data_IF_962249342563
#
_entry.id   IF_962249342563
#
_cell.length_a   1.000
_cell.length_b   1.000
_cell.length_c   1.000
_cell.angle_alpha   90.00
_cell.angle_beta   90.00
_cell.angle_gamma   90.00
#
_symmetry.space_group_name_H-M   'P 1'
#
loop_
_entity.id
_entity.type
_entity.pdbx_description
1 polymer ?
#
# COMPACT_ATOMS: atom_id res chain seq x y z
N UNK A 1 0.30 -27.47 13.06
CA UNK A 1 2.33 -27.85 13.36
C UNK A 1 2.50 -26.33 12.66
N UNK A 2 3.84 -25.83 13.52
CA UNK A 2 4.15 -24.31 13.08
C UNK A 2 4.65 -24.25 12.59
N UNK A 3 5.59 -24.06 10.96
CA UNK A 3 5.94 -24.24 10.06
C UNK A 3 7.37 -23.70 11.13
N UNK A 4 8.55 -24.81 11.32
CA UNK A 4 9.77 -24.15 11.83
C UNK A 4 10.52 -23.63 10.47
N UNK A 5 10.64 -22.14 11.17
CA UNK A 5 11.37 -21.33 9.76
C UNK A 5 12.45 -22.02 9.72
N UNK A 6 13.11 -22.19 8.58
CA UNK A 6 14.30 -23.34 8.46
C UNK A 6 15.64 -22.27 8.40
N UNK A 7 16.53 -22.51 8.78
CA UNK A 7 17.31 -22.03 9.16
C UNK A 7 18.40 -22.35 8.16
N UNK A 8 18.68 -21.25 7.13
CA UNK A 8 19.90 -21.41 6.29
C UNK A 8 21.00 -20.73 6.77
N UNK A 9 21.99 -22.07 6.51
CA UNK A 9 23.56 -20.98 6.76
C UNK A 9 24.15 -20.50 5.62
N UNK A 10 24.92 -19.65 5.87
CA UNK A 10 25.85 -18.79 4.61
C UNK A 10 27.09 -18.86 4.77
N UNK A 11 27.92 -19.06 4.06
CA UNK A 11 29.55 -19.07 3.74
C UNK A 11 30.13 -17.75 2.88
N UNK A 12 30.14 -16.98 3.21
CA UNK A 12 30.33 -15.76 2.68
C UNK A 12 31.96 -15.80 2.49
N UNK A 13 32.48 -15.99 1.85
CA UNK A 13 34.03 -15.97 1.53
C UNK A 13 34.83 -16.75 2.89
N UNK A 14 34.38 -17.37 3.18
CA UNK A 14 34.84 -18.20 4.33
C UNK A 14 34.28 -17.94 5.56
N UNK A 15 33.89 -16.26 5.76
CA UNK A 15 32.74 -16.00 6.79
C UNK A 15 31.51 -16.66 6.86
N UNK A 16 31.38 -17.68 8.11
CA UNK A 16 29.79 -18.19 8.49
C UNK A 16 28.77 -17.23 9.20
N UNK A 17 27.58 -17.07 8.61
CA UNK A 17 26.18 -16.74 8.92
C UNK A 17 24.94 -17.78 9.19
N UNK A 18 24.21 -17.52 9.96
CA UNK A 18 22.86 -18.52 9.91
C UNK A 18 21.94 -17.12 9.82
N UNK A 19 20.82 -17.28 9.65
CA UNK A 19 19.69 -16.77 9.06
C UNK A 19 18.32 -17.83 8.89
N UNK A 20 17.19 -17.07 8.56
CA UNK A 20 15.82 -17.83 7.80
C UNK A 20 15.58 -17.15 6.23
N UNK A 21 15.67 -18.20 6.00
CA UNK A 21 14.76 -17.79 4.41
C UNK A 21 14.00 -16.83 4.22
N UNK A 22 12.89 -16.72 5.13
CA UNK A 22 11.80 -15.89 5.08
C UNK A 22 12.94 -14.33 5.41
N UNK A 23 14.13 -14.12 6.11
CA UNK A 23 14.95 -13.25 6.14
C UNK A 23 15.23 -12.72 4.53
N UNK A 24 15.68 -13.35 3.81
CA UNK A 24 16.55 -13.31 2.60
C UNK A 24 15.72 -12.90 1.22
N UNK A 25 14.43 -13.06 1.55
CA UNK A 25 13.54 -13.10 0.67
C UNK A 25 11.96 -11.88 1.48
N UNK A 26 12.37 -11.66 2.37
CA UNK A 26 11.15 -10.79 3.08
C UNK A 26 11.83 -9.07 2.46
N UNK A 27 12.61 -8.61 1.77
CA UNK A 27 12.27 -7.56 1.83
C UNK A 27 12.95 -7.40 0.31
N UNK A 28 13.63 -7.62 -0.73
CA UNK A 28 13.90 -7.81 -1.80
C UNK A 28 13.73 -9.64 -2.65
N UNK A 29 12.85 -9.86 -2.82
CA UNK A 29 12.20 -11.45 -3.31
C UNK A 29 13.22 -11.06 -5.25
N UNK A 30 13.61 -9.91 -5.62
CA UNK A 30 14.71 -10.04 -6.74
C UNK A 30 15.71 -9.98 -6.32
N UNK A 31 16.47 -9.87 -5.13
CA UNK A 31 17.79 -9.95 -4.93
C UNK A 31 18.24 -11.25 -4.62
N UNK A 32 19.97 -11.25 -5.29
CA UNK A 32 20.41 -12.44 -5.75
C UNK A 32 20.45 -13.49 -4.29
N UNK A 33 20.05 -13.03 -3.21
CA UNK A 33 20.23 -13.54 -2.18
C UNK A 33 18.80 -14.74 -1.86
N UNK A 34 17.45 -13.45 -2.26
CA UNK A 34 16.43 -14.13 -2.27
C UNK A 34 16.05 -14.80 -3.63
N UNK A 35 16.83 -15.21 -4.71
CA UNK A 35 17.11 -15.98 -6.02
C UNK A 35 17.73 -17.17 -5.24
N UNK A 36 18.62 -16.95 -4.88
CA UNK A 36 19.16 -18.33 -4.16
C UNK A 36 18.90 -18.76 -2.92
N UNK A 37 18.18 -18.52 -2.25
CA UNK A 37 17.32 -19.09 -0.67
C UNK A 37 16.24 -19.41 -1.76
N UNK A 38 15.51 -19.15 -2.48
CA UNK A 38 14.23 -19.87 -3.24
C UNK A 38 14.58 -20.80 -4.17
N UNK A 39 15.97 -20.76 -5.21
CA UNK A 39 16.56 -22.27 -5.68
C UNK A 39 16.84 -23.39 -5.09
N UNK A 40 17.50 -23.15 -3.34
CA UNK A 40 17.53 -24.23 -2.19
C UNK A 40 16.48 -24.66 -1.82
N UNK A 41 15.73 -24.38 -1.93
CA UNK A 41 14.46 -24.46 -0.84
C UNK A 41 13.85 -25.64 -2.24
N UNK A 42 13.61 -25.30 -3.06
CA UNK A 42 13.07 -26.21 -4.87
C UNK A 42 14.42 -27.71 -4.81
N UNK A 43 15.18 -27.08 -4.57
CA UNK A 43 16.44 -28.59 -4.60
C UNK A 43 16.48 -29.23 -3.61
N UNK A 44 16.41 -28.89 -2.09
CA UNK A 44 15.82 -29.68 -1.27
C UNK A 44 14.79 -30.48 -1.33
N UNK A 45 13.45 -29.61 -1.65
CA UNK A 45 12.48 -30.25 -1.89
C UNK A 45 12.45 -31.22 -2.98
N UNK A 46 13.17 -31.67 -3.59
CA UNK A 46 12.96 -32.43 -4.92
C UNK A 46 13.84 -32.97 -4.91
N UNK A 47 14.85 -32.68 -4.17
CA UNK A 47 16.58 -34.19 -5.32
C UNK A 47 16.90 -34.53 -3.22
N UNK A 48 16.46 -34.33 -2.24
CA UNK A 48 17.03 -34.65 -1.02
C UNK A 48 18.20 -34.06 -0.93
N UNK A 49 18.76 -32.98 -1.31
CA UNK A 49 20.11 -32.39 -1.54
C UNK A 49 20.39 -31.95 -0.03
N UNK A 50 21.59 -32.33 0.33
CA UNK A 50 22.42 -32.39 1.96
C UNK A 50 22.92 -31.32 1.79
N UNK A 51 23.33 -30.20 0.93
CA UNK A 51 23.88 -29.20 1.22
C UNK A 51 23.70 -28.28 2.64
N UNK A 52 24.23 -28.05 3.73
CA UNK A 52 23.83 -28.10 4.85
C UNK A 52 24.03 -26.27 4.88
N UNK A 53 24.96 -25.75 3.96
CA UNK A 53 25.48 -24.67 4.19
C UNK A 53 25.81 -23.56 2.32
N UNK A 54 24.77 -22.75 2.03
CA UNK A 54 24.78 -21.82 0.89
C UNK A 54 26.61 -21.23 0.92
N UNK A 55 27.06 -21.28 -0.06
CA UNK A 55 28.39 -20.68 -0.63
C UNK A 55 28.39 -19.27 -1.19
N UNK A 56 28.79 -18.84 -1.11
CA UNK A 56 28.55 -17.36 -1.38
C UNK A 56 30.36 -17.02 -1.73
N UNK A 57 30.67 -16.76 -3.00
CA UNK A 57 31.84 -16.52 -3.16
C UNK A 57 32.41 -15.16 -3.79
N UNK A 58 32.31 -14.61 -2.71
CA UNK A 58 32.42 -13.09 -2.24
C UNK A 58 33.19 -12.80 -0.97
N UNK A 59 33.73 -11.48 -0.70
CA UNK A 59 33.86 -11.05 0.56
C UNK A 59 33.06 -10.92 1.56
N UNK A 60 32.91 -11.85 3.04
CA UNK A 60 32.19 -11.78 3.90
C UNK A 60 32.33 -10.34 4.94
N UNK A 61 33.17 -9.70 4.55
CA UNK A 61 33.37 -8.47 5.77
C UNK A 61 32.62 -7.45 5.89
N UNK A 62 31.41 -6.95 4.72
CA UNK A 62 30.36 -6.48 5.15
C UNK A 62 29.22 -6.99 5.11
N UNK A 63 28.86 -8.34 4.71
CA UNK A 63 27.88 -9.09 4.84
C UNK A 63 27.31 -9.24 6.21
N UNK A 64 27.69 -8.61 7.18
CA UNK A 64 26.96 -8.35 8.42
C UNK A 64 25.92 -7.18 8.49
N UNK A 65 26.33 -6.20 8.03
CA UNK A 65 25.37 -5.32 7.53
C UNK A 65 24.16 -4.95 6.67
N UNK A 66 24.82 -5.60 5.84
CA UNK A 66 23.23 -6.93 4.77
C UNK A 66 22.63 -7.15 5.37
N UNK A 67 22.30 -8.25 6.09
CA UNK A 67 21.88 -9.37 7.18
C UNK A 67 21.41 -8.39 8.09
N UNK A 68 21.94 -7.58 8.80
CA UNK A 68 21.24 -6.74 9.91
C UNK A 68 19.52 -5.93 8.99
N UNK A 69 20.03 -5.15 7.98
CA UNK A 69 19.39 -4.62 7.22
C UNK A 69 18.27 -5.49 6.21
N UNK A 70 18.60 -6.91 6.05
CA UNK A 70 17.71 -7.52 5.67
C UNK A 70 16.45 -7.83 6.83
N UNK A 71 16.74 -7.73 7.66
CA UNK A 71 16.54 -8.38 8.85
C UNK A 71 15.50 -7.30 9.60
N UNK A 72 15.81 -5.69 9.74
CA UNK A 72 15.14 -4.86 10.71
C UNK A 72 15.31 -3.74 9.76
N UNK A 73 15.85 -3.13 8.84
CA UNK A 73 16.13 -2.63 7.94
C UNK A 73 16.53 -1.37 8.34
N UNK A 74 17.89 -1.81 9.35
CA UNK A 74 18.32 -0.63 10.14
C UNK A 74 20.06 -0.58 9.59
N UNK A 75 20.45 0.18 9.25
CA UNK A 75 21.75 0.55 8.67
C UNK A 75 22.93 1.04 10.42
N UNK A 76 24.07 0.71 10.43
CA UNK A 76 24.45 0.92 11.70
C UNK A 76 25.08 1.97 11.56
N UNK A 77 24.47 3.53 12.11
CA UNK A 77 24.62 4.89 11.90
C UNK A 77 26.30 5.28 11.96
N UNK A 78 26.88 4.57 12.65
CA UNK A 78 28.31 4.65 13.42
C UNK A 78 29.52 4.35 12.63
N UNK A 79 29.19 4.12 11.37
CA UNK A 79 30.27 3.57 10.13
C UNK A 79 31.42 4.74 10.07
N UNK A 80 32.83 4.27 9.37
CA UNK A 80 33.22 5.18 8.88
C UNK A 80 32.88 5.37 7.01
N UNK A 81 33.04 6.37 6.58
CA UNK A 81 32.60 7.05 5.06
C UNK A 81 33.40 6.01 4.20
N UNK A 82 34.28 5.69 4.55
CA UNK A 82 35.08 4.29 3.88
C UNK A 82 34.36 2.79 3.53
N UNK A 83 34.15 2.72 4.61
CA UNK A 83 33.31 1.41 5.12
C UNK A 83 31.86 1.17 4.50
N UNK A 84 30.80 2.49 4.37
CA UNK A 84 30.14 2.89 3.35
C UNK A 84 30.16 2.98 1.88
N UNK A 85 31.29 3.09 1.78
CA UNK A 85 31.30 2.71 -0.09
C UNK A 85 31.61 1.52 -0.22
N UNK A 86 32.31 0.67 0.65
CA UNK A 86 32.89 -0.54 0.58
C UNK A 86 31.20 -1.40 0.72
N UNK A 87 30.66 -1.07 1.58
CA UNK A 87 29.25 -1.76 1.78
C UNK A 87 28.20 -1.31 0.42
N UNK A 88 28.20 -0.30 -0.07
CA UNK A 88 27.35 -0.01 -1.34
C UNK A 88 28.09 -1.15 -2.08
N UNK A 89 29.20 -1.02 -2.39
CA UNK A 89 29.49 -1.77 -3.79
C UNK A 89 28.49 -3.55 -3.53
N UNK A 90 29.01 -4.06 -2.06
CA UNK A 90 28.14 -5.52 -1.97
C UNK A 90 26.77 -5.45 -2.01
N UNK A 91 25.99 -3.93 -1.52
CA UNK A 91 24.76 -4.22 -2.09
C UNK A 91 24.42 -3.82 -3.27
N UNK A 92 25.04 -3.21 -4.41
CA UNK A 92 24.75 -3.02 -5.56
C UNK A 92 25.16 -4.73 -6.48
N UNK A 93 26.08 -5.58 -6.06
CA UNK A 93 26.18 -6.40 -6.22
C UNK A 93 24.83 -7.51 -5.51
N UNK A 94 24.73 -7.91 -4.46
CA UNK A 94 23.52 -8.63 -4.02
C UNK A 94 22.38 -7.94 -4.79
N UNK A 95 22.26 -6.92 -5.49
CA UNK A 95 21.09 -6.56 -5.41
C UNK A 95 19.88 -5.93 -4.74
N UNK A 96 20.12 -5.38 -4.23
CA UNK A 96 19.69 -5.10 -2.82
C UNK A 96 19.62 -3.46 -3.01
N UNK A 97 18.79 -2.92 -3.77
CA UNK A 97 18.68 -1.57 -3.70
C UNK A 97 17.94 -0.61 -3.00
N UNK A 98 17.50 -1.04 -1.97
CA UNK A 98 16.79 -0.59 -0.76
C UNK A 98 17.89 -0.24 0.05
N UNK A 99 19.04 -0.95 0.19
CA UNK A 99 20.46 -0.66 0.66
C UNK A 99 21.28 -0.05 0.44
N UNK A 100 21.04 0.32 -0.77
CA UNK A 100 22.14 0.82 -1.45
C UNK A 100 21.38 2.58 -1.44
N UNK A 101 20.66 2.63 -1.44
CA UNK A 101 19.82 3.93 -1.19
C UNK A 101 20.45 4.22 0.22
N UNK A 102 19.92 3.56 1.12
CA UNK A 102 19.72 3.82 2.27
C UNK A 102 21.49 4.36 2.63
N UNK A 103 22.67 3.61 2.64
CA UNK A 103 23.45 3.63 2.02
C UNK A 103 23.91 5.28 1.63
N UNK A 104 23.49 5.41 0.27
CA UNK A 104 23.84 6.37 -0.62
C UNK A 104 23.29 8.27 0.67
N UNK A 105 22.16 8.17 1.31
CA UNK A 105 21.56 8.83 2.13
C UNK A 105 22.46 9.41 2.90
N UNK A 106 22.66 8.58 3.57
CA UNK A 106 23.94 8.37 4.96
C UNK A 106 25.31 8.77 4.03
N UNK A 107 25.48 8.82 3.17
CA UNK A 107 27.24 9.18 2.75
C UNK A 107 26.63 11.13 2.52
N UNK A 108 25.10 11.29 1.66
CA UNK A 108 25.17 12.67 1.44
C UNK A 108 24.98 13.43 2.94
N UNK A 109 24.43 12.92 3.66
CA UNK A 109 23.86 14.30 5.19
C UNK A 109 25.40 13.87 5.88
N UNK A 110 26.49 12.63 5.25
CA UNK A 110 27.76 13.21 6.36
C UNK A 110 28.57 14.16 5.43
N UNK A 111 27.94 14.57 4.13
CA UNK A 111 28.58 15.53 2.92
C UNK A 111 28.32 17.22 3.44
N UNK A 112 27.07 16.78 4.24
CA UNK A 112 26.18 18.70 4.04
C UNK A 112 26.84 18.68 5.78
N UNK A 113 26.81 17.68 6.57
CA UNK A 113 27.40 18.12 7.99
C UNK A 113 28.84 18.40 8.54
N UNK A 114 29.46 18.29 7.18
CA UNK A 114 30.84 19.08 7.17
C UNK A 114 31.30 20.66 6.67
N UNK A 115 30.08 21.13 6.60
CA UNK A 115 29.98 22.38 6.10
C UNK A 115 28.75 23.29 7.15
N UNK A 116 29.79 24.49 7.95
CA UNK A 116 28.80 25.05 8.83
C UNK A 116 28.35 26.06 8.63
N UNK A 117 27.10 26.42 8.41
CA UNK A 117 26.52 27.98 7.84
C UNK A 117 26.97 29.28 8.28
N UNK A 118 26.20 30.50 7.96
CA UNK A 118 25.21 30.54 6.83
C UNK A 118 25.18 32.16 6.08
N UNK A 119 24.26 32.32 5.33
CA UNK A 119 23.63 33.55 4.66
C UNK A 119 23.16 33.45 3.16
N UNK A 120 22.09 34.15 3.33
CA UNK A 120 20.88 34.68 1.65
C UNK A 120 21.97 35.52 1.41
N UNK A 121 22.00 35.39 0.08
CA UNK A 121 21.52 36.68 -0.77
C UNK A 121 21.78 35.63 -2.06
N UNK A 122 21.20 36.08 -3.71
CA UNK A 122 20.65 36.30 -4.49
C UNK A 122 22.68 36.49 -5.19
N UNK A 123 22.68 35.34 -6.39
CA UNK A 123 23.40 34.99 -6.60
C UNK A 123 22.96 34.56 -8.37
N UNK A 124 22.96 35.66 -9.59
CA UNK A 124 22.65 35.27 -10.50
C UNK A 124 23.31 34.17 -11.12
N UNK A 125 22.96 32.97 -11.54
CA UNK A 125 23.75 32.15 -12.38
C UNK A 125 23.17 31.69 -14.20
N UNK A 126 24.51 32.75 -14.60
CA UNK A 126 24.26 32.12 -16.27
C UNK A 126 24.81 31.30 -16.85
N UNK A 127 23.87 30.58 -18.01
CA UNK A 127 23.88 29.56 -18.43
C UNK A 127 25.29 29.28 -18.41
N UNK A 128 25.65 27.94 -18.35
CA UNK A 128 26.48 26.65 -19.29
C UNK A 128 26.39 25.40 -18.26
N UNK A 129 25.96 23.91 -18.79
CA UNK A 129 26.18 22.81 -18.26
C UNK A 129 25.01 22.10 -17.24
N UNK A 130 23.73 22.07 -17.86
CA UNK A 130 22.65 21.62 -17.68
C UNK A 130 22.63 20.04 -18.52
N UNK A 131 22.90 18.73 -17.47
CA UNK A 131 22.99 17.79 -18.46
C UNK A 131 21.09 17.80 -18.54
N UNK A 132 21.06 16.71 -20.27
CA UNK A 132 19.73 17.15 -20.47
C UNK A 132 18.57 16.66 -19.46
N UNK A 133 17.58 17.16 -18.35
CA UNK A 133 16.69 17.46 -18.06
C UNK A 133 16.02 17.82 -18.75
N UNK A 134 15.03 16.76 -19.26
CA UNK A 134 14.05 17.45 -20.91
C UNK A 134 13.07 17.96 -19.52
N UNK A 135 12.15 19.21 -19.42
CA UNK A 135 11.66 20.43 -19.00
C UNK A 135 10.08 19.40 -19.43
N UNK A 136 9.75 18.60 -18.52
CA UNK A 136 8.42 18.09 -18.69
C UNK A 136 7.35 19.18 -18.70
N UNK A 137 7.23 19.75 -19.90
CA UNK A 137 6.28 20.78 -20.18
C UNK A 137 5.12 20.01 -19.36
N UNK A 138 4.35 21.19 -18.59
CA UNK A 138 3.03 21.07 -18.14
C UNK A 138 1.77 21.09 -19.08
N UNK A 139 2.49 21.10 -20.19
CA UNK A 139 1.24 20.72 -21.42
C UNK A 139 1.57 19.68 -22.16
N UNK A 140 2.64 18.60 -21.80
CA UNK A 140 2.61 17.32 -22.64
C UNK A 140 1.19 16.68 -22.65
N UNK A 141 0.00 16.49 -23.53
CA UNK A 141 -0.27 15.66 -23.63
C UNK A 141 0.56 14.58 -23.91
N UNK A 142 0.80 13.36 -23.45
CA UNK A 142 1.44 12.32 -23.29
C UNK A 142 0.56 11.66 -24.17
N UNK A 143 0.88 11.70 -25.29
CA UNK A 143 -0.07 10.31 -26.20
C UNK A 143 0.68 9.53 -25.89
N UNK A 144 0.07 8.31 -25.82
CA UNK A 144 0.09 6.84 -24.88
C UNK A 144 1.25 6.47 -25.00
N UNK A 145 1.83 7.04 -24.53
CA UNK A 145 3.14 5.92 -23.56
C UNK A 145 3.39 5.41 -22.41
N UNK A 146 2.73 3.90 -22.87
CA UNK A 146 2.23 3.04 -21.68
C UNK A 146 3.20 3.42 -20.68
N UNK A 147 3.02 3.62 -19.47
CA UNK A 147 4.23 3.20 -18.27
C UNK A 147 3.95 2.36 -18.23
N UNK A 148 5.36 1.81 -18.03
CA UNK A 148 6.08 0.49 -17.54
C UNK A 148 5.98 0.16 -15.84
N UNK A 149 6.20 -0.87 -15.50
CA UNK A 149 6.30 -1.54 -13.50
C UNK A 149 7.32 -0.75 -13.46
N UNK A 150 8.77 -0.74 -14.23
CA UNK A 150 9.92 -0.68 -14.00
C UNK A 150 9.97 0.87 -14.32
N UNK A 151 9.30 1.86 -14.98
CA UNK A 151 8.83 3.13 -14.79
C UNK A 151 8.49 3.93 -13.29
N UNK A 152 7.85 3.03 -13.01
CA UNK A 152 7.06 3.29 -11.79
C UNK A 152 8.07 2.85 -10.05
N UNK A 153 8.90 1.98 -10.12
CA UNK A 153 9.53 1.69 -9.24
C UNK A 153 10.97 2.65 -9.28
N UNK A 154 11.48 2.57 -10.74
CA UNK A 154 12.42 3.98 -10.76
C UNK A 154 12.08 5.24 -9.96
N UNK A 155 10.72 5.58 -10.23
CA UNK A 155 10.10 6.73 -9.44
C UNK A 155 10.14 6.76 -7.72
N UNK A 156 10.37 5.05 -7.04
CA UNK A 156 10.07 4.99 -5.81
C UNK A 156 11.28 5.68 -5.18
N UNK A 157 12.42 5.91 -5.82
CA UNK A 157 13.72 6.92 -5.62
C UNK A 157 13.72 8.16 -4.75
N UNK A 158 12.44 8.85 -5.07
CA UNK A 158 12.24 10.52 -4.92
C UNK A 158 10.39 10.49 -4.74
N UNK A 159 9.67 11.47 -4.91
CA UNK A 159 8.58 12.07 -4.70
C UNK A 159 7.80 11.42 -5.33
N UNK A 160 6.74 9.95 -5.40
CA UNK A 160 5.87 9.51 -6.40
C UNK A 160 5.03 10.39 -6.96
N UNK A 161 4.73 11.01 -8.07
CA UNK A 161 4.71 12.06 -8.78
C UNK A 161 4.06 11.01 -9.92
N UNK A 162 2.57 10.47 -10.12
CA UNK A 162 1.92 9.98 -10.87
C UNK A 162 0.38 10.87 -11.15
N UNK A 163 0.67 11.83 -11.18
CA UNK A 163 -0.43 12.81 -11.73
C UNK A 163 -0.76 12.55 -13.33
N UNK A 164 -1.75 12.43 -13.10
CA UNK A 164 -2.04 12.39 -14.89
C UNK A 164 -2.25 11.22 -16.04
N UNK A 165 -1.09 10.06 -15.19
CA UNK A 165 -0.44 9.65 -15.62
C UNK A 165 -1.63 7.99 -16.46
N UNK A 166 -1.09 6.76 -17.13
CA UNK A 166 -2.14 6.21 -17.42
C UNK A 166 -0.90 4.74 -16.91
N UNK A 167 -1.52 4.10 -15.89
CA UNK A 167 -0.85 3.06 -15.58
C UNK A 167 -1.85 1.54 -15.48
N UNK A 168 -2.64 1.99 -16.67
CA UNK A 168 -3.28 0.83 -16.98
C UNK A 168 -3.09 -0.66 -17.31
N UNK A 169 -3.79 -1.74 -16.60
CA UNK A 169 -3.07 -3.18 -16.88
C UNK A 169 -2.06 -3.23 -16.21
N UNK A 170 -1.18 -2.31 -15.31
CA UNK A 170 0.34 -2.48 -14.83
C UNK A 170 -0.36 -3.14 -13.67
N UNK A 171 1.21 -4.18 -13.35
CA UNK A 171 1.15 -5.25 -12.32
C UNK A 171 2.06 -4.14 -11.11
N UNK A 172 1.24 -3.63 -9.95
CA UNK A 172 2.12 -2.83 -9.08
C UNK A 172 2.36 -3.63 -7.47
N UNK A 173 1.41 -4.43 -7.53
CA UNK A 173 1.83 -6.19 -6.58
C UNK A 173 2.72 -5.48 -5.70
N UNK A 174 2.33 -5.71 -4.26
CA UNK A 174 3.50 -5.38 -3.35
C UNK A 174 4.68 -4.62 -3.37
N UNK A 175 4.24 -3.19 -3.82
CA UNK A 175 5.41 -2.03 -3.98
C UNK A 175 5.03 -1.47 -2.79
N UNK A 176 5.87 -0.93 -2.37
CA UNK A 176 5.82 0.43 -1.55
C UNK A 176 5.65 1.72 -2.41
N UNK A 177 4.60 2.30 -2.37
CA UNK A 177 3.44 3.38 -3.17
C UNK A 177 3.10 4.37 -2.01
N UNK A 178 3.33 3.87 -0.59
CA UNK A 178 2.98 5.10 0.14
C UNK A 178 3.75 6.63 -0.11
N UNK A 179 2.31 7.46 0.32
CA UNK A 179 2.19 8.94 -0.09
C UNK A 179 2.25 9.54 -1.68
N UNK A 180 2.08 8.12 -2.50
CA UNK A 180 2.30 8.68 -4.01
C UNK A 180 0.61 9.50 -4.43
N UNK A 181 1.47 10.42 -5.59
CA UNK A 181 0.46 11.05 -5.55
C UNK A 181 -0.69 10.78 -7.42
N UNK A 182 -1.31 10.00 -7.38
CA UNK A 182 -1.74 9.24 -8.28
C UNK A 182 -3.34 10.01 -8.74
N UNK A 183 -3.20 11.10 -8.46
CA UNK A 183 -4.65 12.24 -8.91
C UNK A 183 -4.66 12.28 -10.25
N UNK A 184 -6.14 12.16 -10.78
CA UNK A 184 -6.05 12.29 -12.44
C UNK A 184 -5.37 10.85 -12.84
N UNK A 185 -5.09 9.99 -12.21
CA UNK A 185 -4.81 8.75 -13.06
C UNK A 185 -5.26 7.72 -13.76
N UNK A 186 -5.14 7.20 -15.02
CA UNK A 186 -6.18 6.04 -15.28
C UNK A 186 -5.44 4.76 -15.16
N UNK A 187 -5.96 4.33 -14.50
CA UNK A 187 -5.88 3.09 -13.42
C UNK A 187 -6.53 1.76 -13.48
N UNK A 188 -7.36 1.42 -14.82
CA UNK A 188 -8.16 0.87 -15.19
C UNK A 188 -7.48 -0.71 -15.09
N UNK A 189 -8.16 -1.22 -15.05
CA UNK A 189 -7.46 -3.24 -14.80
C UNK A 189 -5.99 -3.13 -13.94
N UNK A 190 -5.50 -1.77 -13.26
CA UNK A 190 -4.47 -2.00 -13.05
C UNK A 190 -4.27 -3.00 -11.61
N UNK A 191 -3.20 -3.68 -11.25
CA UNK A 191 -3.58 -4.88 -9.76
C UNK A 191 -2.61 -3.97 -9.10
N UNK A 192 -3.02 -3.60 -7.83
CA UNK A 192 -2.13 -3.34 -6.45
C UNK A 192 -2.71 -4.11 -5.48
N UNK A 193 -2.20 -5.78 -5.60
CA UNK A 193 -2.29 -6.65 -4.58
C UNK A 193 -1.41 -6.89 -4.07
N UNK A 194 -1.60 -6.35 -2.32
CA UNK A 194 -0.51 -6.61 -1.19
C UNK A 194 0.48 -5.45 -1.36
N UNK A 195 0.33 -4.01 -2.30
CA UNK A 195 0.78 -3.07 -1.95
C UNK A 195 0.76 -2.06 -1.12
N UNK A 196 1.51 -1.59 -0.86
CA UNK A 196 1.75 -0.44 0.33
C UNK A 196 1.27 0.40 -0.23
N UNK A 197 0.10 1.32 0.24
CA UNK A 197 -0.07 3.05 -0.30
C UNK A 197 -0.82 3.72 0.85
N UNK A 198 -0.16 3.56 1.74
CA UNK A 198 -0.62 4.58 2.97
C UNK A 198 -0.41 5.71 2.66
N UNK A 199 -1.67 7.10 2.61
CA UNK A 199 -1.38 7.87 3.03
C UNK A 199 -1.15 8.90 1.23
N UNK A 200 -1.48 7.92 0.25
CA UNK A 200 -1.54 8.41 -1.46
C UNK A 200 -2.63 9.05 -1.79
N UNK A 201 -2.59 10.14 -2.57
CA UNK A 201 -3.95 10.56 -3.16
C UNK A 201 -4.09 10.04 -4.42
N UNK A 202 -5.40 9.44 -4.79
CA UNK A 202 -6.14 8.93 -5.65
C UNK A 202 -7.25 10.08 -5.99
N UNK A 203 -7.41 10.44 -5.57
CA UNK A 203 -8.45 11.59 -6.21
C UNK A 203 -9.02 11.85 -7.72
N UNK A 204 -9.89 11.83 -7.94
CA UNK A 204 -10.30 11.97 -9.19
C UNK A 204 -9.53 10.91 -10.18
N UNK A 205 -8.97 9.75 -9.78
CA UNK A 205 -8.45 8.96 -10.80
C UNK A 205 -9.78 7.84 -11.21
N UNK A 206 -9.23 7.25 -12.61
CA UNK A 206 -10.27 6.46 -13.40
C UNK A 206 -10.19 4.87 -13.06
N UNK A 207 -10.12 4.28 -12.00
CA UNK A 207 -9.86 2.57 -11.54
C UNK A 207 -10.91 1.71 -12.09
N UNK A 208 -11.65 1.92 -12.89
CA UNK A 208 -12.81 1.12 -13.15
C UNK A 208 -11.46 -0.36 -12.80
N UNK A 209 -12.08 -1.60 -12.62
CA UNK A 209 -11.91 -3.20 -12.63
C UNK A 209 -10.30 -2.95 -11.93
N UNK A 210 -10.14 -1.97 -10.88
CA UNK A 210 -8.98 -2.04 -10.41
C UNK A 210 -8.53 -2.94 -9.61
N UNK A 211 -7.74 -3.48 -8.84
CA UNK A 211 -7.68 -4.59 -7.74
C UNK A 211 -6.50 -4.37 -6.70
N UNK A 212 -7.18 -3.77 -5.22
CA UNK A 212 -6.26 -3.84 -4.25
C UNK A 212 -7.01 -4.41 -3.58
N UNK A 213 -6.83 -5.97 -3.49
CA UNK A 213 -6.61 -7.10 -2.55
C UNK A 213 -5.95 -6.93 -2.12
N UNK A 214 -6.41 -7.28 -0.75
CA UNK A 214 -4.90 -7.28 0.90
C UNK A 214 -4.15 -5.76 1.00
N UNK A 215 -4.19 -4.76 0.09
CA UNK A 215 -3.89 -3.63 -0.12
C UNK A 215 -3.52 -2.95 1.11
N UNK A 216 -2.77 -1.61 1.61
CA UNK A 216 -2.44 -1.11 2.61
C UNK A 216 -2.93 0.32 2.25
N UNK A 217 -4.36 0.92 2.27
CA UNK A 217 -4.94 2.10 1.99
C UNK A 217 -5.43 3.12 3.34
N UNK A 218 -4.41 2.94 4.41
CA UNK A 218 -4.61 3.86 5.61
C UNK A 218 -4.44 5.22 5.04
N UNK A 219 -5.29 5.95 5.87
CA UNK A 219 -5.52 7.57 4.91
C UNK A 219 -5.34 8.02 3.32
N UNK A 220 -5.96 7.01 2.39
CA UNK A 220 -6.14 6.81 1.34
C UNK A 220 -7.30 8.62 1.08
N UNK A 221 -6.48 9.14 0.00
CA UNK A 221 -8.27 9.98 -0.29
C UNK A 221 -8.69 9.42 -2.22
N UNK A 222 -9.44 9.01 -2.02
CA UNK A 222 -10.14 8.52 -3.55
C UNK A 222 -10.95 9.41 -4.10
N UNK A 223 -11.10 10.95 -3.77
CA UNK A 223 -12.32 10.92 -3.31
C UNK A 223 -12.54 11.47 -5.32
N UNK A 224 -14.20 11.38 -5.40
CA UNK A 224 -14.20 11.87 -6.62
C UNK A 224 -13.89 10.58 -8.13
N UNK A 225 -13.68 9.93 -7.85
CA UNK A 225 -12.36 9.20 -8.50
C UNK A 225 -13.75 8.30 -9.48
N UNK A 226 -13.48 7.11 -10.06
CA UNK A 226 -14.42 6.11 -10.68
C UNK A 226 -13.48 5.09 -10.50
N UNK A 227 -14.09 4.37 -9.77
CA UNK A 227 -13.78 2.85 -9.14
C UNK A 227 -14.80 1.84 -9.39
N UNK A 228 -15.55 1.52 -10.51
CA UNK A 228 -16.98 1.07 -10.95
C UNK A 228 -15.81 -0.54 -11.07
N UNK A 229 -16.27 -1.73 -10.42
CA UNK A 229 -16.25 -3.26 -10.27
C UNK A 229 -14.50 -3.48 -10.18
N UNK A 230 -13.72 -2.44 -8.95
CA UNK A 230 -12.89 -2.14 -8.25
C UNK A 230 -13.14 -3.37 -7.58
N UNK A 231 -11.79 -4.09 -7.03
CA UNK A 231 -11.89 -5.25 -5.99
C UNK A 231 -10.44 -4.68 -5.16
N UNK A 232 -11.31 -4.18 -4.09
CA UNK A 232 -10.87 -4.03 -2.42
C UNK A 232 -10.82 -5.38 -1.43
N UNK A 233 -11.35 -6.03 -1.48
CA UNK A 233 -11.33 -7.55 -0.78
C UNK A 233 -10.36 -7.28 0.23
N UNK A 234 -10.51 -7.47 1.50
CA UNK A 234 -9.32 -7.54 2.67
C UNK A 234 -8.33 -6.46 2.88
N UNK A 235 -8.70 -5.00 2.46
CA UNK A 235 -7.83 -3.73 2.61
C UNK A 235 -7.71 -4.09 3.48
N UNK A 236 -6.73 -2.81 4.36
CA UNK A 236 -6.80 -1.98 5.41
C UNK A 236 -6.79 -0.61 5.01
N UNK A 237 -8.10 0.03 5.02
CA UNK A 237 -8.62 1.50 4.34
C UNK A 237 -8.94 2.21 5.81
N UNK A 238 -8.19 1.86 6.89
CA UNK A 238 -8.89 3.07 7.67
C UNK A 238 -8.88 4.27 7.72
N UNK A 239 -9.72 5.02 7.99
CA UNK A 239 -9.55 6.71 7.52
C UNK A 239 -9.12 7.01 6.19
N UNK A 240 -9.84 5.74 4.82
CA UNK A 240 -9.65 6.55 3.54
C UNK A 240 -10.81 7.40 2.96
N UNK A 241 -10.34 8.00 2.09
CA UNK A 241 -12.01 8.94 1.87
C UNK A 241 -12.26 7.96 0.19
N UNK A 242 -13.46 8.03 0.27
CA UNK A 242 -14.59 7.90 -1.04
C UNK A 242 -15.80 8.54 -1.33
N UNK A 243 -15.39 9.76 -0.69
CA UNK A 243 -16.28 10.46 -1.10
C UNK A 243 -16.59 11.04 -2.70
N UNK A 244 -17.73 10.96 -2.67
CA UNK A 244 -18.27 11.41 -4.62
C UNK A 244 -17.87 10.35 -5.11
N UNK A 245 -17.59 8.96 -5.20
CA UNK A 245 -16.81 8.06 -5.99
C UNK A 245 -17.89 7.07 -6.50
N UNK A 246 -17.23 6.31 -7.58
CA UNK A 246 -18.71 6.02 -8.15
C UNK A 246 -17.83 4.33 -8.23
N UNK A 247 -18.31 3.37 -7.38
CA UNK A 247 -18.15 2.13 -6.82
C UNK A 247 -18.74 1.33 -6.89
N UNK A 248 -20.01 1.57 -8.36
CA UNK A 248 -20.46 0.71 -8.69
C UNK A 248 -20.64 -1.05 -9.27
N UNK A 249 -20.50 -2.12 -8.38
CA UNK A 249 -20.52 -3.36 -8.30
C UNK A 249 -18.62 -3.61 -7.87
N UNK A 250 -18.30 -2.84 -7.05
CA UNK A 250 -17.33 -2.98 -6.28
C UNK A 250 -17.07 -4.00 -5.15
N UNK A 251 -16.08 -4.66 -5.14
CA UNK A 251 -15.96 -5.44 -3.77
C UNK A 251 -15.37 -4.89 -2.31
N UNK A 252 -15.72 -5.33 -1.39
CA UNK A 252 -14.77 -4.63 0.41
C UNK A 252 -15.03 -5.65 0.80
N UNK A 253 -15.24 -7.37 0.69
CA UNK A 253 -14.95 -8.25 1.50
C UNK A 253 -14.18 -8.09 2.24
N UNK A 254 -14.57 -8.44 3.58
CA UNK A 254 -13.46 -8.58 4.84
C UNK A 254 -12.72 -7.24 4.79
N UNK A 255 -12.65 -6.01 4.72
CA UNK A 255 -12.26 -4.83 4.54
C UNK A 255 -12.40 -4.69 5.47
N UNK A 256 -10.98 -3.71 6.27
CA UNK A 256 -11.31 -3.06 7.14
C UNK A 256 -11.67 -1.85 7.03
N UNK A 257 -12.69 -0.82 6.86
CA UNK A 257 -12.98 0.17 6.40
C UNK A 257 -13.51 1.58 8.08
N UNK A 258 -13.02 0.93 8.91
CA UNK A 258 -13.11 1.78 10.27
C UNK A 258 -12.98 3.20 9.85
N UNK A 259 -13.67 4.33 10.03
CA UNK A 259 -13.81 5.76 9.69
C UNK A 259 -13.43 6.06 8.47
N UNK A 260 -13.30 5.48 7.44
CA UNK A 260 -13.46 5.85 6.22
C UNK A 260 -14.99 6.69 5.53
N UNK A 261 -14.72 7.29 4.60
CA UNK A 261 -16.00 8.23 4.75
C UNK A 261 -16.49 7.98 3.03
N UNK A 262 -17.74 7.68 2.61
CA UNK A 262 -18.42 7.56 1.70
C UNK A 262 -19.59 8.80 1.31
N UNK A 263 -19.26 9.73 1.62
CA UNK A 263 -20.54 10.82 1.65
C UNK A 263 -20.51 11.25 0.00
N UNK A 264 -22.43 10.98 -0.36
CA UNK A 264 -22.43 11.12 -1.70
C UNK A 264 -21.43 10.23 -2.84
N UNK A 265 -21.07 9.26 -2.45
CA UNK A 265 -20.79 7.64 -2.95
C UNK A 265 -21.98 7.01 -3.71
N UNK A 266 -21.41 6.61 -4.67
CA UNK A 266 -22.68 5.80 -5.24
C UNK A 266 -22.45 3.91 -5.34
N UNK A 267 -22.27 3.31 -3.98
CA UNK A 267 -22.44 2.07 -3.81
C UNK A 267 -23.14 1.48 -4.21
N UNK A 268 -23.96 1.53 -5.18
CA UNK A 268 -24.96 0.18 -5.96
C UNK A 268 -24.59 -1.03 -6.23
N UNK A 269 -25.05 -2.12 -5.91
CA UNK A 269 -24.78 -3.10 -6.16
C UNK A 269 -22.99 -3.73 -5.62
N UNK A 270 -22.52 -3.02 -4.19
CA UNK A 270 -21.27 -3.54 -3.37
C UNK A 270 -21.20 -4.46 -2.65
N UNK A 271 -20.39 -5.34 -2.68
CA UNK A 271 -20.22 -5.99 -1.82
C UNK A 271 -19.44 -5.76 -0.69
N UNK A 272 -20.00 -5.23 0.30
CA UNK A 272 -19.46 -5.23 2.03
C UNK A 272 -19.61 -6.15 2.96
N UNK A 273 -19.81 -7.56 2.49
CA UNK A 273 -20.02 -8.40 3.47
C UNK A 273 -18.66 -8.91 4.37
N UNK A 274 -19.14 -8.91 5.98
CA UNK A 274 -17.83 -8.95 6.83
C UNK A 274 -17.33 -8.01 6.74
N UNK A 275 -17.08 -6.84 6.26
CA UNK A 275 -16.16 -5.52 6.46
C UNK A 275 -16.51 -5.15 7.45
N UNK A 276 -15.37 -4.37 8.13
CA UNK A 276 -15.44 -3.81 9.32
C UNK A 276 -15.74 -2.13 9.11
N UNK A 277 -17.03 -1.46 9.22
CA UNK A 277 -17.41 -0.35 9.16
C UNK A 277 -17.67 0.66 10.53
N UNK A 278 -16.61 0.25 11.26
CA UNK A 278 -16.99 1.24 12.59
C UNK A 278 -16.41 2.48 12.30
N UNK A 279 -17.34 3.57 12.64
CA UNK A 279 -17.67 4.81 12.20
C UNK A 279 -17.50 4.82 11.30
N UNK A 280 -17.71 4.55 10.01
CA UNK A 280 -17.66 4.79 8.20
C UNK A 280 -19.13 5.62 8.14
N UNK A 281 -18.70 6.88 7.34
CA UNK A 281 -19.80 7.56 7.08
C UNK A 281 -20.39 7.13 5.70
N UNK A 282 -21.88 7.40 5.74
CA UNK A 282 -22.26 7.27 4.56
C UNK A 282 -23.39 8.35 4.06
N UNK A 283 -23.63 9.44 4.52
CA UNK A 283 -24.16 10.53 4.10
C UNK A 283 -24.40 10.69 2.83
N UNK A 284 -25.89 10.57 2.33
CA UNK A 284 -26.38 10.68 0.99
C UNK A 284 -25.58 9.48 -0.29
N UNK A 285 -25.08 8.73 0.40
CA UNK A 285 -24.79 7.37 -0.58
C UNK A 285 -25.65 6.55 -0.58
N UNK A 286 -25.43 6.06 -2.20
CA UNK A 286 -26.30 4.98 -2.74
C UNK A 286 -26.19 3.78 -2.51
N UNK A 287 -26.31 3.06 -1.35
CA UNK A 287 -26.04 1.64 -1.27
C UNK A 287 -27.34 0.11 -1.72
N UNK A 288 -28.43 1.34 -2.80
CA UNK A 288 -29.15 0.27 -3.65
C UNK A 288 -28.55 -0.75 -4.20
N UNK A 289 -28.89 -2.04 -3.56
CA UNK A 289 -28.66 -3.59 -4.16
C UNK A 289 -27.73 -3.99 -3.11
N UNK A 290 -26.92 -3.24 -2.15
CA UNK A 290 -25.37 -3.66 -2.04
C UNK A 290 -25.47 -4.78 -0.49
N UNK A 291 -24.50 -5.58 -1.15
CA UNK A 291 -24.38 -6.99 -0.02
C UNK A 291 -23.93 -5.98 1.20
N UNK A 292 -24.35 -5.95 2.52
CA UNK A 292 -23.88 -5.34 3.89
C UNK A 292 -23.67 -6.76 4.55
N UNK A 293 -23.79 -7.89 4.28
CA UNK A 293 -24.34 -9.35 5.07
C UNK A 293 -23.19 -9.31 5.93
N UNK A 294 -23.43 -9.43 7.48
CA UNK A 294 -21.94 -9.56 8.78
C UNK A 294 -21.42 -8.18 8.52
N UNK A 295 -21.88 -7.17 8.48
CA UNK A 295 -20.86 -6.09 7.98
C UNK A 295 -20.98 -5.58 9.88
N UNK A 296 -20.12 -4.79 10.17
CA UNK A 296 -19.91 -4.25 11.43
C UNK A 296 -20.03 -3.03 11.50
N UNK A 297 -20.92 -2.17 11.71
CA UNK A 297 -21.42 -0.55 11.41
C UNK A 297 -21.40 0.01 13.35
N UNK A 298 -20.80 -0.74 13.59
CA UNK A 298 -21.13 0.00 15.30
C UNK A 298 -19.91 1.31 15.07
N UNK A 299 -20.93 1.64 16.22
CA UNK A 299 -19.97 3.12 17.14
C UNK A 299 -19.31 3.21 18.14
N UNK A 300 -18.11 3.66 18.38
CA UNK A 300 -17.51 3.59 19.05
C UNK A 300 -16.93 5.37 19.76
N UNK A 301 -16.95 6.30 18.83
CA UNK A 301 -16.49 7.31 19.73
C UNK A 301 -17.59 8.56 19.60
N UNK A 302 -18.31 8.59 19.35
CA UNK A 302 -19.24 9.23 19.22
C UNK A 302 -21.06 8.60 18.27
N UNK A 303 -21.69 9.30 17.86
CA UNK A 303 -22.63 8.97 16.85
C UNK A 303 -22.21 8.67 15.30
N UNK A 304 -22.79 7.14 14.97
CA UNK A 304 -22.84 7.22 13.68
C UNK A 304 -24.36 7.56 12.69
N UNK A 305 -24.28 9.04 11.97
CA UNK A 305 -25.32 9.35 11.56
C UNK A 305 -25.33 9.17 10.15
N UNK A 306 -25.70 7.54 9.60
CA UNK A 306 -26.10 7.12 8.19
C UNK A 306 -26.26 8.31 7.36
N UNK A 307 -26.76 9.23 7.62
CA UNK A 307 -27.67 10.80 7.21
C UNK A 307 -28.81 9.79 6.42
N UNK A 308 -29.11 10.63 4.86
CA UNK A 308 -29.98 10.01 4.33
C UNK A 308 -29.43 8.86 2.93
N UNK A 309 -28.26 8.01 3.26
CA UNK A 309 -28.06 6.80 3.07
C UNK A 309 -29.63 6.31 2.36
N UNK A 310 -29.32 5.77 1.07
CA UNK A 310 -30.19 4.74 0.55
C UNK A 310 -29.91 3.39 0.50
N UNK A 311 -30.88 2.74 1.24
CA UNK A 311 -30.57 1.12 1.54
C UNK A 311 -31.34 0.53 0.57
N UNK A 312 -32.01 0.75 -0.54
CA UNK A 312 -33.36 0.17 -1.27
C UNK A 312 -32.44 -0.98 -1.73
N UNK A 313 -33.30 -2.68 -1.56
CA UNK A 313 -32.91 -3.32 -1.92
C UNK A 313 -31.14 -4.03 -0.93
N UNK A 314 -31.05 -3.30 -0.36
CA UNK A 314 -29.18 -3.55 0.77
C UNK A 314 -29.76 -4.75 1.20
N UNK A 315 -29.02 -5.97 1.31
CA UNK A 315 -28.59 -7.04 1.97
C UNK A 315 -27.83 -6.59 3.67
N UNK A 316 -28.82 -6.93 4.62
CA UNK A 316 -28.87 -6.36 6.11
C UNK A 316 -28.46 -7.73 6.68
N UNK A 317 -28.46 -8.60 6.32
CA UNK A 317 -28.07 -9.72 6.91
C UNK A 317 -27.20 -9.44 7.90
N UNK A 318 -27.51 -9.87 9.32
CA UNK A 318 -26.83 -10.00 10.71
C UNK A 318 -25.84 -8.84 10.54
N UNK A 319 -26.35 -7.60 9.97
CA UNK A 319 -25.19 -6.47 10.21
C UNK A 319 -25.43 -5.80 11.30
N UNK A 320 -24.46 -5.96 12.10
CA UNK A 320 -24.18 -5.24 13.43
C UNK A 320 -24.25 -3.69 13.56
N UNK A 321 -25.83 -2.98 14.20
CA UNK A 321 -25.83 -1.88 14.25
C UNK A 321 -25.88 -0.82 15.58
N UNK A 322 -24.99 -1.19 16.69
CA UNK A 322 -24.81 -0.78 17.80
C UNK A 322 -24.36 0.27 17.83
N UNK A 323 -25.12 1.36 18.28
CA UNK A 323 -25.01 2.52 18.42
C UNK A 323 -25.06 3.39 16.60
N UNK A 324 -25.53 2.93 15.83
CA UNK A 324 -25.53 3.38 14.93
C UNK A 324 -26.88 4.60 14.80
N UNK A 325 -26.99 5.98 14.34
CA UNK A 325 -28.47 6.15 14.37
C UNK A 325 -29.08 6.18 12.45
N UNK A 326 -30.16 5.71 12.70
CA UNK A 326 -30.67 5.19 11.43
C UNK A 326 -32.40 6.31 11.39
N UNK A 327 -32.73 7.01 11.94
CA UNK A 327 -33.61 7.86 12.37
C UNK A 327 -34.06 8.12 10.84
N UNK A 328 -33.11 8.44 9.75
CA UNK A 328 -33.55 9.21 8.78
C UNK A 328 -33.61 7.98 7.51
N UNK A 329 -32.86 6.88 7.58
CA UNK A 329 -32.69 5.65 6.44
C UNK A 329 -33.60 4.66 6.48
N UNK A 330 -34.16 4.90 5.32
CA UNK A 330 -35.16 3.80 5.16
C UNK A 330 -34.58 2.40 4.77
N UNK A 331 -34.97 1.74 6.21
CA UNK A 331 -33.82 0.04 6.07
C UNK A 331 -35.65 -1.36 5.50
N UNK A 332 -36.27 -0.57 5.38
CA UNK A 332 -37.95 -1.29 5.20
C UNK A 332 -37.67 -2.30 3.72
N UNK A 333 -37.60 -1.24 3.10
CA UNK A 333 -37.18 -1.83 1.73
C UNK A 333 -35.97 -2.47 1.42
N UNK A 334 -35.16 -2.60 2.67
CA UNK A 334 -33.68 -3.82 2.36
C UNK A 334 -34.03 -4.81 2.56
N UNK A 335 -33.33 -5.94 1.90
CA UNK A 335 -33.41 -7.29 2.30
C UNK A 335 -32.95 -7.99 3.80
N UNK A 336 -33.85 -8.42 4.03
CA UNK A 336 -33.44 -8.98 5.19
C UNK A 336 -33.14 -7.97 6.61
N UNK A 337 -33.66 -7.49 6.75
CA UNK A 337 -33.22 -6.25 7.90
C UNK A 337 -33.67 -6.45 9.45
N UNK A 338 -34.82 -7.55 9.13
CA UNK A 338 -35.19 -8.14 10.44
C UNK A 338 -33.89 -9.26 11.16
N UNK A 339 -33.11 -9.54 10.50
CA UNK A 339 -32.19 -9.82 11.20
C UNK A 339 -30.55 -9.34 11.74
N UNK A 340 -30.53 -8.14 11.12
CA UNK A 340 -29.87 -7.17 11.87
C UNK A 340 -29.89 -7.12 13.14
N UNK A 341 -29.07 -6.74 13.94
CA UNK A 341 -28.52 -6.97 15.14
C UNK A 341 -28.46 -5.28 15.68
N UNK A 342 -29.02 -4.75 16.65
CA UNK A 342 -29.33 -3.91 17.16
C UNK A 342 -29.99 -2.77 16.25
N UNK A 343 -31.35 -3.42 15.60
CA UNK A 343 -31.67 -2.60 14.69
C UNK A 343 -32.97 -1.48 15.52
N UNK A 344 -33.43 -2.09 16.51
CA UNK A 344 -34.26 -1.20 17.34
C UNK A 344 -33.77 0.38 18.10
N UNK A 345 -32.71 0.08 18.59
CA UNK A 345 -31.86 1.13 19.25
C UNK A 345 -31.38 2.08 17.79
N UNK A 346 -31.32 1.67 16.72
CA UNK A 346 -30.77 2.17 15.83
C UNK A 346 -31.62 3.28 15.40
N UNK A 347 -32.85 2.45 14.96
CA UNK A 347 -34.10 3.50 14.58
C UNK A 347 -35.03 4.58 15.45
N UNK A 348 -34.63 4.07 16.52
CA UNK A 348 -35.25 4.76 17.39
C UNK A 348 -34.39 5.82 18.41
N UNK A 349 -33.32 5.59 17.86
CA UNK A 349 -32.25 6.40 18.46
C UNK A 349 -32.64 7.97 19.11
N UNK A 350 -32.65 8.13 20.32
CA UNK A 350 -32.60 9.83 20.79
C UNK A 350 -31.34 9.53 21.29
N UNK A 351 -30.91 10.67 21.63
CA UNK A 351 -29.57 11.11 21.66
C UNK A 351 -29.69 11.20 23.30
N UNK A 352 -29.11 10.03 24.47
CA UNK A 352 -28.93 10.94 25.34
C UNK A 352 -28.66 12.23 25.61
N UNK A 353 -28.94 13.17 26.15
CA UNK A 353 -28.22 14.41 26.59
C UNK A 353 -27.37 14.95 27.29
#
# INVERSE_FOLDING_TARGET
MADEDCFERLDVGGKKFVTTASTLTKRDIGSALAVMASELQEKRKTQGYEAREMFLDRDGTHFRHILNWLRDGAITPEMETSIYHELLQEAEYYRLPGLVYAIKSILTEKREGNSTQPRTSKVEWIDEFTPPFKKVDNSINLGEAEMSRRDVIELLHGPLRLQGTNLSGLNLSGLNLSGGNFRNTRLINTKFPFTDLENANFESCEATGANFRKARLLNCDFSGGEMVGAVLDGTHSKNAKFDEVRLENASFREANLSCATFDGANLSKTNMSRSRLVGASFRNANLTEANLSHADLHEKHGYWDGGPAILTQARLTRVNFFRANLKNVNVKDSVDYRSAINLSTAIGYTPAG
#
